data_IF_023829723115
#
_entry.id   IF_023829723115
#
_cell.length_a   1.000
_cell.length_b   1.000
_cell.length_c   1.000
_cell.angle_alpha   90.00
_cell.angle_beta   90.00
_cell.angle_gamma   90.00
#
_symmetry.space_group_name_H-M   'P 1'
#
loop_
_entity.id
_entity.type
_entity.pdbx_description
1 polymer ?
#
# COMPACT_ATOMS: atom_id res chain seq x y z
N UNK A 1 -3.00 -1.49 -25.38
CA UNK A 1 -2.84 -0.16 -25.25
C UNK A 1 -1.97 0.28 -24.90
N UNK A 2 -1.39 1.24 -25.97
CA UNK A 2 -0.10 1.70 -26.24
C UNK A 2 0.85 2.12 -24.90
N UNK A 3 1.80 1.95 -24.67
CA UNK A 3 3.05 2.27 -23.44
C UNK A 3 2.15 3.94 -22.91
N UNK A 4 1.86 4.68 -23.74
CA UNK A 4 1.47 5.77 -23.99
C UNK A 4 0.14 6.22 -22.54
N UNK A 5 -0.99 5.16 -23.00
CA UNK A 5 -2.13 4.48 -21.97
C UNK A 5 -2.40 4.14 -21.03
N UNK A 6 -1.05 3.18 -20.44
CA UNK A 6 -1.19 3.18 -19.34
C UNK A 6 -0.28 4.11 -18.62
N UNK A 7 0.51 4.69 -18.91
CA UNK A 7 1.16 6.52 -18.58
C UNK A 7 -0.08 7.28 -18.22
N UNK A 8 -0.96 6.87 -19.07
CA UNK A 8 -2.23 8.14 -19.04
C UNK A 8 -3.14 7.75 -18.01
N UNK A 9 -3.13 6.51 -17.80
CA UNK A 9 -4.40 6.13 -16.38
C UNK A 9 -3.67 5.69 -15.42
N UNK A 10 -2.13 5.96 -14.79
CA UNK A 10 -1.82 5.77 -13.74
C UNK A 10 -1.39 7.31 -13.41
N UNK A 11 -1.28 8.28 -14.33
CA UNK A 11 -1.40 10.13 -14.08
C UNK A 11 -2.37 10.08 -13.60
N UNK A 12 -3.86 9.44 -14.59
CA UNK A 12 -4.82 9.94 -14.05
C UNK A 12 -5.36 9.85 -12.35
N UNK A 13 -4.50 8.47 -11.83
CA UNK A 13 -4.95 7.84 -10.26
C UNK A 13 -4.00 8.63 -9.50
N UNK A 14 -2.89 9.05 -9.75
CA UNK A 14 -1.78 9.96 -9.32
C UNK A 14 -2.26 11.39 -9.68
N UNK A 15 -2.92 11.87 -10.58
CA UNK A 15 -3.48 13.30 -10.43
C UNK A 15 -4.97 12.76 -9.69
N UNK A 16 -5.65 12.25 -9.42
CA UNK A 16 -6.96 11.63 -8.66
C UNK A 16 -6.37 11.70 -7.00
N UNK A 17 -5.19 11.07 -6.99
CA UNK A 17 -4.90 11.09 -5.47
C UNK A 17 -4.07 12.68 -5.00
N UNK A 18 -3.40 13.23 -5.79
CA UNK A 18 -2.36 14.50 -5.49
C UNK A 18 -3.59 15.14 -5.22
N UNK A 19 -4.50 15.35 -6.19
CA UNK A 19 -6.06 16.37 -6.37
C UNK A 19 -6.56 16.12 -4.73
N UNK A 20 -6.92 15.19 -4.49
CA UNK A 20 -7.51 14.66 -3.23
C UNK A 20 -6.33 15.32 -1.54
N UNK A 21 -5.15 14.83 -2.34
CA UNK A 21 -3.98 15.78 -0.86
C UNK A 21 -3.97 16.84 -0.81
N UNK A 22 -3.80 18.14 -2.58
CA UNK A 22 -4.01 19.17 -1.93
C UNK A 22 -5.04 20.02 -1.59
N UNK A 23 -6.20 19.06 -2.17
CA UNK A 23 -7.78 19.38 -1.72
C UNK A 23 -8.49 19.27 0.03
N UNK A 24 -7.32 17.77 0.79
CA UNK A 24 -8.23 17.33 1.78
C UNK A 24 -6.94 18.15 3.24
N UNK A 25 -5.88 18.84 3.24
CA UNK A 25 -5.82 19.52 3.68
C UNK A 25 -5.63 20.87 3.11
N UNK A 26 -6.26 21.50 4.53
CA UNK A 26 -6.47 22.86 4.89
C UNK A 26 -5.80 23.89 4.72
N UNK A 27 -6.19 25.07 3.31
CA UNK A 27 -5.45 26.28 3.22
C UNK A 27 -3.56 26.35 3.11
N UNK A 28 -3.50 25.60 1.57
CA UNK A 28 -2.21 26.96 1.21
C UNK A 28 -3.00 27.31 -0.09
N UNK A 29 -3.35 28.28 -0.66
CA UNK A 29 -2.90 28.68 -2.09
C UNK A 29 -1.80 29.24 -2.65
N UNK A 30 -1.59 27.86 -3.22
CA UNK A 30 -0.24 27.63 -4.10
C UNK A 30 -0.90 27.90 -5.63
N UNK A 31 -0.44 29.70 -5.88
CA UNK A 31 -0.41 29.85 -7.35
C UNK A 31 0.71 29.08 -7.86
N UNK A 32 0.43 28.06 -8.64
CA UNK A 32 0.80 27.56 -9.59
C UNK A 32 0.22 28.39 -11.07
N UNK A 33 0.38 29.28 -11.71
CA UNK A 33 0.18 29.28 -13.17
C UNK A 33 1.18 27.98 -13.76
N UNK A 34 0.11 27.56 -14.19
CA UNK A 34 0.49 26.22 -15.68
C UNK A 34 1.03 26.72 -16.91
N UNK A 35 1.97 26.54 -17.18
CA UNK A 35 2.19 26.33 -18.79
C UNK A 35 1.59 25.60 -19.18
N UNK A 36 0.71 26.33 -20.10
CA UNK A 36 0.03 25.80 -21.87
C UNK A 36 -0.61 24.41 -21.95
N UNK A 37 -1.13 23.68 -20.38
CA UNK A 37 -1.71 22.96 -20.96
C UNK A 37 -3.53 22.86 -21.00
N UNK A 38 -4.48 22.70 -21.80
CA UNK A 38 -5.57 22.95 -21.85
C UNK A 38 -6.09 22.28 -20.03
N UNK A 39 -6.87 22.95 -19.24
CA UNK A 39 -7.35 22.99 -17.98
C UNK A 39 -8.48 22.55 -18.63
N UNK A 40 -8.66 21.27 -19.27
CA UNK A 40 -10.46 20.75 -19.36
C UNK A 40 -10.34 20.06 -17.50
N UNK A 41 -11.24 20.11 -17.06
CA UNK A 41 -11.73 19.33 -15.86
C UNK A 41 -11.59 18.25 -16.32
N UNK A 42 -11.09 17.21 -15.44
CA UNK A 42 -11.32 15.83 -15.53
C UNK A 42 -13.01 15.56 -15.03
N UNK A 43 -13.61 15.43 -15.55
CA UNK A 43 -15.31 14.93 -15.47
C UNK A 43 -15.49 13.17 -14.91
N UNK A 44 -15.56 13.49 -13.90
CA UNK A 44 -15.57 12.06 -12.55
C UNK A 44 -16.72 11.67 -13.13
N UNK A 45 -16.72 10.39 -13.71
CA UNK A 45 -17.89 9.60 -14.28
C UNK A 45 -19.59 10.02 -13.44
N UNK A 46 -20.73 10.02 -14.10
CA UNK A 46 -21.66 9.61 -12.78
C UNK A 46 -21.85 8.69 -11.64
N UNK A 47 -22.52 8.76 -11.10
CA UNK A 47 -22.20 8.04 -9.64
C UNK A 47 -21.14 7.40 -8.98
N UNK A 48 -19.91 8.10 -9.67
CA UNK A 48 -18.59 8.20 -8.72
C UNK A 48 -18.21 8.65 -7.37
N UNK A 49 -18.48 8.85 -6.04
CA UNK A 49 -18.04 9.31 -5.02
C UNK A 49 -16.86 9.73 -5.11
N UNK A 50 -16.55 10.42 -3.94
CA UNK A 50 -15.15 10.77 -3.46
C UNK A 50 -14.71 9.74 -2.87
N UNK A 51 -15.45 9.26 -1.85
CA UNK A 51 -15.45 8.00 -0.80
C UNK A 51 -15.26 6.79 -1.55
N UNK A 52 -15.53 6.74 -2.38
CA UNK A 52 -15.17 5.69 -3.21
C UNK A 52 -13.66 5.36 -4.22
N UNK A 53 -12.85 6.59 -4.08
CA UNK A 53 -11.52 6.59 -3.63
C UNK A 53 -10.58 6.80 -3.06
N UNK A 54 -11.47 6.63 -2.05
CA UNK A 54 -10.32 6.82 -0.23
C UNK A 54 -9.84 5.45 0.47
N UNK A 55 -8.69 5.94 0.37
CA UNK A 55 -7.87 4.81 0.97
C UNK A 55 -8.26 4.27 2.93
N UNK A 56 -8.65 2.88 2.91
CA UNK A 56 -9.24 2.06 3.56
C UNK A 56 -7.78 2.43 4.66
N UNK A 57 -8.53 3.17 5.90
CA UNK A 57 -7.66 3.35 6.72
C UNK A 57 -7.90 2.52 8.11
N UNK A 58 -6.93 2.32 9.41
CA UNK A 58 -7.68 1.73 10.54
C UNK A 58 -8.81 1.87 10.96
N UNK A 59 -9.49 2.71 10.90
CA UNK A 59 -10.66 3.08 11.46
C UNK A 59 -12.08 2.53 10.18
N UNK A 60 -11.34 2.37 8.89
CA UNK A 60 -12.51 1.73 8.24
C UNK A 60 -12.23 0.32 7.61
N UNK A 61 -11.51 -0.40 8.21
CA UNK A 61 -10.72 -1.75 8.10
C UNK A 61 -11.66 -2.52 8.34
N UNK A 62 -12.09 -3.54 7.97
CA UNK A 62 -12.90 -4.42 8.66
C UNK A 62 -11.81 -5.45 9.07
N UNK A 63 -12.63 -5.33 10.66
CA UNK A 63 -12.49 -5.94 11.65
C UNK A 63 -12.16 -7.72 11.43
N UNK A 64 -12.95 -8.39 10.42
CA UNK A 64 -12.85 -9.39 10.63
C UNK A 64 -12.31 -9.82 9.62
N UNK A 65 -11.51 -8.85 8.77
CA UNK A 65 -10.23 -9.88 7.68
C UNK A 65 -8.99 -9.43 8.84
N UNK A 66 -9.01 -8.69 9.75
CA UNK A 66 -8.27 -8.62 10.94
C UNK A 66 -7.85 -9.41 11.41
N UNK A 67 -9.31 -10.28 11.69
CA UNK A 67 -9.05 -11.55 12.38
C UNK A 67 -8.78 -12.30 12.08
N UNK A 68 -8.90 -12.95 10.41
CA UNK A 68 -7.87 -13.49 9.39
C UNK A 68 -6.77 -13.43 9.78
N UNK A 69 -6.23 -11.79 9.12
CA UNK A 69 -4.84 -11.90 9.46
C UNK A 69 -4.16 -12.26 10.38
N UNK A 70 -4.82 -12.37 11.34
CA UNK A 70 -4.02 -12.72 12.91
C UNK A 70 -3.45 -14.10 13.18
N UNK A 71 -4.05 -14.92 12.14
CA UNK A 71 -3.66 -16.15 12.09
C UNK A 71 -2.97 -16.81 10.57
N UNK A 72 -2.61 -15.55 10.13
CA UNK A 72 -1.77 -15.66 8.41
C UNK A 72 -0.47 -16.20 8.51
N UNK A 73 0.24 -17.19 7.53
CA UNK A 73 1.26 -17.59 6.99
C UNK A 73 1.70 -16.56 6.63
N UNK A 74 3.33 -16.18 6.88
CA UNK A 74 3.61 -15.00 6.50
C UNK A 74 5.32 -15.51 6.47
N UNK A 75 6.04 -15.09 5.32
CA UNK A 75 7.43 -15.51 5.35
C UNK A 75 8.10 -14.19 5.90
N UNK A 76 9.29 -14.52 6.86
CA UNK A 76 9.94 -13.35 7.72
C UNK A 76 10.81 -12.69 6.36
N UNK A 77 10.73 -11.51 6.02
CA UNK A 77 11.17 -10.99 4.82
C UNK A 77 12.73 -10.55 4.82
N UNK A 78 13.74 -10.93 5.62
CA UNK A 78 15.20 -11.18 5.52
C UNK A 78 15.20 -12.62 5.78
N UNK A 79 14.68 -13.46 5.79
CA UNK A 79 15.29 -15.00 6.08
C UNK A 79 14.43 -15.76 5.11
N UNK A 80 13.28 -15.64 4.38
CA UNK A 80 12.30 -16.20 3.85
C UNK A 80 11.50 -17.23 4.48
N UNK A 81 11.97 -17.65 5.87
CA UNK A 81 11.60 -18.65 6.46
C UNK A 81 9.59 -18.41 7.04
N UNK A 82 9.43 -19.12 6.99
CA UNK A 82 7.71 -19.19 7.20
C UNK A 82 7.33 -19.51 8.38
N UNK A 83 6.51 -18.39 8.86
CA UNK A 83 5.73 -18.54 10.54
C UNK A 83 5.07 -17.58 10.24
N UNK A 84 3.72 -18.68 11.67
CA UNK A 84 2.67 -18.68 11.26
C UNK A 84 2.10 -17.12 12.25
N UNK A 85 1.22 -16.24 12.62
CA UNK A 85 1.08 -15.23 12.84
C UNK A 85 0.06 -16.14 14.32
N UNK A 86 0.71 -15.15 15.43
CA UNK A 86 -0.27 -15.76 16.86
C UNK A 86 -0.86 -14.53 16.92
N UNK A 87 -2.25 -14.23 17.16
CA UNK A 87 -2.77 -12.69 17.56
C UNK A 87 -2.17 -11.98 16.67
N UNK A 88 -1.64 -11.87 15.46
CA UNK A 88 -0.91 -10.86 14.52
C UNK A 88 0.44 -10.67 14.81
N UNK A 89 0.93 -11.40 15.65
CA UNK A 89 2.52 -11.35 15.95
C UNK A 89 3.47 -12.92 15.25
N UNK A 90 4.34 -12.56 15.19
CA UNK A 90 5.43 -14.23 15.47
C UNK A 90 6.74 -13.35 16.16
N UNK A 91 7.50 -14.34 16.29
CA UNK A 91 8.92 -14.71 16.38
C UNK A 91 10.30 -15.17 15.38
N UNK A 92 10.55 -14.99 15.11
CA UNK A 92 11.18 -15.88 13.82
C UNK A 92 12.80 -16.02 13.90
N UNK A 93 14.06 -16.96 13.96
CA UNK A 93 15.47 -17.20 14.12
C UNK A 93 15.96 -18.11 13.33
N UNK A 94 16.60 -17.59 12.11
CA UNK A 94 17.20 -18.38 11.52
C UNK A 94 18.74 -17.76 11.23
N UNK A 95 19.57 -18.57 11.48
CA UNK A 95 20.98 -18.54 11.92
C UNK A 95 20.92 -17.43 12.94
N UNK A 96 21.75 -16.04 12.44
CA UNK A 96 22.13 -14.89 13.17
C UNK A 96 21.02 -14.09 13.54
N UNK A 97 19.91 -14.16 12.43
CA UNK A 97 19.25 -13.33 12.61
C UNK A 97 18.09 -13.69 12.93
N UNK A 98 17.82 -13.00 13.95
CA UNK A 98 16.44 -13.42 14.99
C UNK A 98 15.17 -11.59 15.21
N UNK A 99 14.29 -11.83 15.10
CA UNK A 99 13.22 -10.58 15.11
C UNK A 99 11.96 -11.03 15.60
N UNK A 100 11.02 -10.32 15.18
CA UNK A 100 9.45 -10.03 15.57
C UNK A 100 8.63 -9.63 13.92
N UNK A 101 7.87 -10.30 13.71
CA UNK A 101 6.85 -9.79 12.63
C UNK A 101 5.50 -9.36 13.46
N UNK A 102 5.30 -8.15 13.23
CA UNK A 102 3.67 -7.37 14.14
C UNK A 102 2.84 -7.36 12.84
N UNK A 103 1.41 -7.37 12.63
CA UNK A 103 0.17 -7.27 11.49
C UNK A 103 0.42 -5.58 12.11
N UNK A 104 -0.47 -5.04 11.45
CA UNK A 104 -0.55 -3.66 11.82
C UNK A 104 -1.87 -3.57 11.90
N UNK A 105 -2.86 -2.64 11.39
CA UNK A 105 -4.39 -2.44 11.70
C UNK A 105 -5.20 -1.99 10.30
N UNK A 106 -4.37 -1.82 9.28
CA UNK A 106 -4.90 -1.13 7.85
C UNK A 106 -4.86 -2.46 6.90
N UNK A 107 -5.94 -3.13 6.56
CA UNK A 107 -6.13 -3.97 5.74
C UNK A 107 -7.00 -3.96 4.46
N UNK A 108 -6.93 -4.27 3.25
CA UNK A 108 -8.39 -4.16 2.49
C UNK A 108 -8.24 -5.47 1.12
N UNK A 109 -9.11 -5.94 1.25
CA UNK A 109 -9.69 -6.90 0.36
C UNK A 109 -9.83 -7.04 -1.20
N UNK A 110 -9.31 -7.63 -2.03
CA UNK A 110 -9.88 -6.90 -3.65
C UNK A 110 -9.63 -8.05 -4.57
N UNK A 111 -10.47 -8.49 -4.92
CA UNK A 111 -10.62 -9.78 -6.41
C UNK A 111 -10.14 -9.15 -7.53
N UNK A 112 -8.95 -9.65 -8.27
CA UNK A 112 -8.50 -9.86 -9.55
C UNK A 112 -8.41 -11.07 -10.67
N UNK A 113 -8.86 -11.13 -11.53
CA UNK A 113 -8.89 -12.33 -12.22
C UNK A 113 -9.37 -13.63 -11.88
N UNK A 114 -10.75 -13.50 -10.44
CA UNK A 114 -11.16 -14.49 -9.64
C UNK A 114 -10.22 -15.05 -8.62
N UNK A 115 -9.06 -13.81 -8.54
CA UNK A 115 -7.95 -14.77 -7.06
C UNK A 115 -8.65 -13.67 -6.60
N UNK A 116 -8.84 -13.60 -4.98
CA UNK A 116 -9.05 -12.52 -4.05
C UNK A 116 -7.71 -12.70 -3.44
N UNK A 117 -7.37 -11.31 -3.39
CA UNK A 117 -6.05 -10.87 -2.24
C UNK A 117 -6.43 -9.91 -1.31
N UNK A 118 -5.61 -10.24 -0.39
CA UNK A 118 -5.76 -9.49 0.74
C UNK A 118 -4.36 -8.45 1.13
N UNK A 119 -4.46 -7.04 1.04
CA UNK A 119 -3.29 -5.94 1.57
C UNK A 119 -3.66 -5.78 2.62
N UNK A 120 -2.04 -5.84 3.39
CA UNK A 120 -2.29 -5.28 4.74
C UNK A 120 -0.51 -5.08 5.04
N UNK A 121 -0.25 -4.24 6.29
CA UNK A 121 0.75 -3.72 6.78
C UNK A 121 1.25 -4.42 7.45
N UNK A 122 2.21 -4.84 7.17
CA UNK A 122 3.51 -5.46 8.48
C UNK A 122 4.56 -4.63 8.68
N UNK A 123 4.64 -4.80 10.25
CA UNK A 123 6.02 -4.19 11.10
C UNK A 123 7.26 -5.20 11.41
N UNK A 124 8.47 -5.36 10.74
CA UNK A 124 8.87 -6.26 10.67
C UNK A 124 10.53 -5.62 11.44
N UNK A 125 10.89 -5.98 12.69
CA UNK A 125 12.07 -5.73 13.71
C UNK A 125 13.17 -6.99 13.18
N UNK A 126 14.55 -7.49 12.81
CA UNK A 126 15.20 -8.26 12.75
C UNK A 126 16.35 -8.01 13.72
N UNK A 127 16.49 -7.30 14.72
CA UNK A 127 17.35 -7.59 16.05
C UNK A 127 18.29 -6.23 16.02
N UNK A 128 17.88 -5.40 14.98
CA UNK A 128 18.46 -4.00 14.89
C UNK A 128 17.53 -2.99 15.49
N UNK A 129 18.00 -1.58 15.54
CA UNK A 129 17.21 -0.51 16.32
C UNK A 129 16.37 -0.16 15.27
N UNK A 130 16.20 -0.71 14.12
CA UNK A 130 14.71 -0.51 12.97
C UNK A 130 13.47 -1.00 13.48
N UNK A 131 13.06 -0.83 12.62
CA UNK A 131 11.49 -1.54 12.32
C UNK A 131 10.69 -1.17 11.03
N UNK A 132 10.89 -2.13 10.00
CA UNK A 132 10.79 -2.03 8.59
C UNK A 132 9.36 -2.09 8.80
N UNK A 133 8.54 -1.09 8.03
CA UNK A 133 6.94 -1.50 7.55
C UNK A 133 7.09 -1.84 6.19
N UNK A 134 6.46 -2.99 5.83
CA UNK A 134 5.89 -3.34 4.51
C UNK A 134 4.32 -3.18 4.54
N UNK A 135 3.93 -3.46 3.08
CA UNK A 135 2.49 -3.78 2.77
C UNK A 135 2.87 -5.44 1.96
N UNK A 136 2.21 -6.51 2.30
CA UNK A 136 1.89 -7.49 1.97
C UNK A 136 0.86 -7.66 1.13
N UNK A 137 1.20 -8.60 0.30
CA UNK A 137 -0.01 -9.11 -0.70
C UNK A 137 -0.28 -10.55 0.16
N UNK A 138 -1.35 -11.13 0.29
CA UNK A 138 -1.76 -12.24 0.49
C UNK A 138 -2.44 -12.92 -0.50
N UNK A 139 -2.58 -13.86 -0.96
CA UNK A 139 -3.57 -14.75 -1.29
C UNK A 139 -4.68 -15.33 -0.28
N UNK A 140 -5.78 -15.48 -0.50
CA UNK A 140 -6.74 -15.83 0.08
C UNK A 140 -7.49 -17.43 -0.86
N UNK A 141 -6.80 -18.35 -0.41
CA UNK A 141 -7.27 -20.01 -0.56
C UNK A 141 -8.41 -20.40 0.30
N UNK A 142 -9.53 -20.00 -0.16
CA UNK A 142 -10.35 -21.25 1.05
C UNK A 142 -10.37 -20.40 2.48
N UNK A 143 -10.29 -18.94 2.33
CA UNK A 143 -10.14 -18.60 3.88
C UNK A 143 -8.46 -18.66 4.62
N UNK A 144 -7.35 -19.39 3.88
CA UNK A 144 -6.56 -19.00 4.00
C UNK A 144 -5.33 -18.19 3.62
N UNK A 145 -5.11 -17.00 4.56
CA UNK A 145 -4.09 -16.11 4.12
C UNK A 145 -2.95 -16.35 4.16
N UNK A 146 -2.53 -16.31 2.79
CA UNK A 146 -1.13 -17.28 2.41
C UNK A 146 0.06 -15.58 1.76
N UNK A 147 0.81 -14.87 2.42
CA UNK A 147 1.68 -13.93 2.02
C UNK A 147 2.18 -14.34 0.27
N UNK A 148 2.10 -13.60 -0.81
CA UNK A 148 2.86 -13.99 -1.96
C UNK A 148 4.39 -13.18 -2.31
N UNK A 149 3.60 -11.67 -1.70
CA UNK A 149 4.65 -10.51 -2.23
C UNK A 149 4.99 -10.09 -1.21
N UNK A 150 6.22 -9.36 -0.95
CA UNK A 150 5.87 -7.80 -0.16
C UNK A 150 6.88 -6.66 -0.66
N UNK A 151 6.29 -5.46 0.06
CA UNK A 151 6.92 -4.40 -0.93
C UNK A 151 7.14 -3.04 0.53
N UNK A 152 8.74 -2.80 0.37
CA UNK A 152 9.31 -2.20 1.85
C UNK A 152 8.67 -0.95 1.60
N UNK A 153 7.76 -0.15 2.63
CA UNK A 153 7.10 1.16 3.04
C UNK A 153 8.17 2.41 3.53
N UNK A 154 9.13 1.50 3.93
CA UNK A 154 10.24 2.35 5.01
C UNK A 154 10.86 2.23 6.31
N UNK A 155 11.41 2.41 6.97
CA UNK A 155 11.76 2.34 8.58
C UNK A 155 11.38 3.58 9.39
N UNK A 156 10.67 2.68 10.33
CA UNK A 156 10.07 3.52 11.19
C UNK A 156 8.85 4.43 10.77
N UNK A 157 8.07 4.23 9.72
CA UNK A 157 7.36 5.34 9.20
C UNK A 157 6.00 4.70 9.66
N UNK A 158 4.86 5.72 9.38
CA UNK A 158 3.13 5.35 10.08
C UNK A 158 2.59 5.30 8.69
N UNK A 159 2.00 3.98 8.58
CA UNK A 159 1.27 3.90 7.40
C UNK A 159 -0.22 3.84 7.65
N UNK A 160 -1.22 4.90 6.98
CA UNK A 160 -2.41 5.75 7.43
C UNK A 160 -3.27 4.97 6.70
N UNK A 161 -2.97 4.64 5.49
CA UNK A 161 -4.17 3.88 4.30
C UNK A 161 -3.57 3.24 3.06
N UNK A 162 -4.17 1.98 2.73
CA UNK A 162 -3.91 1.47 1.96
C UNK A 162 -5.39 1.60 1.29
N UNK A 163 -5.29 1.61 -0.45
CA UNK A 163 -5.98 1.24 -1.61
C UNK A 163 -5.92 0.38 -2.12
N UNK A 164 -6.60 -0.38 -2.82
CA UNK A 164 -6.56 -1.18 -3.81
C UNK A 164 -7.20 -1.14 -5.26
N UNK A 165 -6.73 -0.35 -6.50
CA UNK A 165 -7.56 -0.61 -7.59
C UNK A 165 -7.28 -1.23 -8.66
N UNK A 166 -8.42 -2.02 -9.13
CA UNK A 166 -8.26 -2.84 -10.02
C UNK A 166 -8.05 -2.49 -11.57
N UNK A 167 -7.18 -2.26 -12.44
CA UNK A 167 -7.33 -1.43 -13.58
C UNK A 167 -7.10 -2.98 -14.74
N UNK A 168 -6.91 -2.57 -16.16
CA UNK A 168 -7.21 -3.22 -17.24
C UNK A 168 -5.18 -3.02 -17.43
N UNK A 169 -4.51 -3.80 -17.88
CA UNK A 169 -3.18 -3.90 -18.30
C UNK A 169 -3.26 -3.47 -19.95
N UNK A 170 -2.29 -2.73 -20.76
CA UNK A 170 -1.99 -2.63 -22.16
C UNK A 170 -2.89 -4.06 -22.83
N UNK A 171 -3.09 -5.22 -22.42
CA UNK A 171 -3.66 -6.40 -22.45
C UNK A 171 -4.34 -6.94 -22.54
N UNK A 172 -5.22 -5.76 -21.73
CA UNK A 172 -6.63 -6.34 -21.31
C UNK A 172 -6.98 -6.84 -20.34
N UNK A 173 -5.78 -7.05 -19.42
CA UNK A 173 -5.20 -8.16 -18.34
C UNK A 173 -5.84 -7.38 -17.18
N UNK A 174 -6.82 -8.16 -16.22
CA UNK A 174 -6.89 -6.96 -14.82
C UNK A 174 -5.46 -7.14 -14.00
N UNK A 175 -4.94 -5.96 -14.06
CA UNK A 175 -3.74 -5.98 -12.69
C UNK A 175 -4.06 -4.91 -11.59
N UNK A 176 -3.70 -5.60 -10.20
CA UNK A 176 -3.95 -4.43 -9.29
C UNK A 176 -2.77 -3.42 -9.08
N UNK A 177 -3.09 -2.28 -8.68
CA UNK A 177 -2.42 -1.07 -8.34
C UNK A 177 -3.05 -1.21 -7.28
N UNK A 178 -1.90 -0.65 -5.87
CA UNK A 178 -1.64 -0.24 -4.53
C UNK A 178 -1.14 1.13 -4.02
N UNK A 179 -2.31 1.63 -3.75
CA UNK A 179 -1.63 3.25 -3.30
C UNK A 179 -1.81 2.97 -1.85
N UNK A 180 -0.10 3.22 -1.33
CA UNK A 180 -0.21 3.11 0.05
C UNK A 180 0.00 4.47 0.75
N UNK A 181 -0.82 4.89 1.67
CA UNK A 181 -0.63 6.58 2.58
C UNK A 181 0.66 6.23 3.61
N UNK A 182 1.36 6.76 3.59
CA UNK A 182 2.10 6.79 5.09
C UNK A 182 2.66 8.38 5.45
N UNK A 183 3.28 8.30 6.64
CA UNK A 183 4.02 9.46 7.69
C UNK A 183 5.06 9.13 7.61
N UNK A 184 6.06 10.04 6.88
CA UNK A 184 7.63 9.26 7.26
C UNK A 184 8.71 10.62 8.02
N UNK A 185 9.55 10.29 8.21
CA UNK A 185 9.99 11.50 9.03
C UNK A 185 10.69 12.51 8.42
N UNK A 186 11.24 13.83 8.74
CA UNK A 186 11.70 14.70 7.60
C UNK A 186 13.47 14.70 7.87
N UNK A 187 13.68 15.54 6.91
CA UNK A 187 15.33 15.25 6.63
C UNK A 187 16.07 15.65 8.61
N UNK A 188 16.48 15.56 8.97
CA UNK A 188 16.98 15.52 10.05
C UNK A 188 16.00 15.47 11.32
N UNK A 189 15.23 14.86 11.15
CA UNK A 189 13.96 14.52 12.44
C UNK A 189 14.31 13.40 13.32
N UNK A 190 14.30 13.22 14.25
CA UNK A 190 15.05 12.40 15.11
C UNK A 190 14.30 11.01 15.11
N UNK A 191 14.64 9.66 14.56
CA UNK A 191 13.85 8.41 14.18
C UNK A 191 13.10 7.87 15.60
N UNK A 192 13.42 8.41 16.64
CA UNK A 192 12.53 8.47 18.09
C UNK A 192 11.42 9.10 18.08
N UNK A 193 10.98 10.50 17.43
CA UNK A 193 9.63 11.01 17.56
C UNK A 193 8.83 10.47 16.62
N UNK A 194 7.47 11.02 16.06
CA UNK A 194 6.53 10.49 15.61
C UNK A 194 6.71 11.28 14.40
N UNK A 195 6.37 9.93 13.61
CA UNK A 195 6.62 10.62 12.17
C UNK A 195 5.59 11.44 11.59
N UNK A 196 5.56 12.45 10.94
CA UNK A 196 4.76 13.41 10.63
C UNK A 196 5.15 13.92 9.37
N UNK A 197 5.91 13.85 8.22
CA UNK A 197 5.73 14.33 6.29
C UNK A 197 4.83 13.21 5.73
N UNK A 198 3.96 13.46 5.30
CA UNK A 198 2.59 12.37 4.27
C UNK A 198 3.45 12.35 3.07
N UNK A 199 3.23 11.13 2.84
CA UNK A 199 4.27 10.31 1.71
C UNK A 199 3.22 9.19 0.97
N UNK A 200 3.41 9.17 -0.11
CA UNK A 200 2.46 8.38 -0.74
C UNK A 200 3.22 6.88 -1.81
N UNK A 201 3.53 5.64 -1.67
CA UNK A 201 3.99 4.69 -2.68
C UNK A 201 2.72 4.47 -3.47
N UNK A 202 3.16 3.86 -4.38
CA UNK A 202 2.42 3.49 -5.85
C UNK A 202 2.76 2.30 -5.77
N UNK A 203 2.40 0.79 -5.77
CA UNK A 203 2.82 -0.23 -6.25
C UNK A 203 1.88 -0.86 -7.11
N UNK A 204 2.51 -1.61 -8.20
CA UNK A 204 1.89 -2.66 -9.02
C UNK A 204 2.24 -4.01 -8.89
N UNK A 205 1.26 -4.32 -8.94
CA UNK A 205 0.80 -5.79 -8.93
C UNK A 205 1.01 -6.73 -10.10
N UNK A 206 1.89 -7.42 -10.71
CA UNK A 206 1.88 -8.17 -11.83
C UNK A 206 1.93 -9.64 -11.37
N UNK A 207 1.43 -10.73 -11.93
CA UNK A 207 1.08 -11.80 -12.18
C UNK A 207 0.82 -12.65 -10.33
N UNK A 208 0.60 -11.38 -9.84
CA UNK A 208 0.24 -11.59 -8.22
C UNK A 208 1.24 -11.85 -7.39
N UNK A 209 2.48 -10.93 -7.53
CA UNK A 209 3.38 -10.18 -7.17
C UNK A 209 3.98 -8.57 -7.60
N UNK A 210 3.81 -8.07 -6.63
CA UNK A 210 4.33 -6.91 -7.02
C UNK A 210 5.58 -6.46 -7.34
N UNK A 211 5.62 -5.83 -8.67
CA UNK A 211 6.34 -5.33 -9.62
C UNK A 211 7.59 -4.03 -8.78
N UNK A 212 8.71 -4.33 -8.77
CA UNK A 212 9.42 -3.14 -8.15
C UNK A 212 9.97 -2.21 -8.86
N UNK A 213 10.29 -2.49 -10.56
CA UNK A 213 10.03 -2.00 -11.33
C UNK A 213 8.90 -0.78 -11.54
N UNK A 214 8.31 -1.24 -11.41
CA UNK A 214 6.84 -0.24 -11.44
C UNK A 214 6.20 0.58 -10.55
N UNK A 215 7.87 0.63 -9.27
CA UNK A 215 6.95 1.71 -7.83
C UNK A 215 6.98 3.04 -8.32
N UNK A 216 6.43 3.98 -7.51
CA UNK A 216 6.23 5.09 -7.67
C UNK A 216 6.60 5.64 -6.30
N UNK A 217 6.99 6.75 -5.62
CA UNK A 217 7.46 7.43 -4.84
C UNK A 217 7.02 8.98 -4.98
N UNK A 218 6.16 9.47 -4.05
CA UNK A 218 4.99 10.80 -4.03
C UNK A 218 5.57 11.19 -2.74
#
# INVERSE_FOLDING_TARGET
MNKKGIIALVVIIVLAIVGYMVWGGSETTVNNEPAGGSNEPIEVPEGVSKDDFAPVTKDTTDTSLIGRLKVASVAAAETGTRVALANGKASFSEGDVKGTITLGDVAVEKEVGGTKYVIADLAVNSGGSGTFKYVVLFEDSKNVLTDKSYAIIGDRVSITGIRGDVVSDASGKAQLIVSVSYLAHDQGEPLSSKPSVPRTKILVVENGMFNPAKEINI
#
